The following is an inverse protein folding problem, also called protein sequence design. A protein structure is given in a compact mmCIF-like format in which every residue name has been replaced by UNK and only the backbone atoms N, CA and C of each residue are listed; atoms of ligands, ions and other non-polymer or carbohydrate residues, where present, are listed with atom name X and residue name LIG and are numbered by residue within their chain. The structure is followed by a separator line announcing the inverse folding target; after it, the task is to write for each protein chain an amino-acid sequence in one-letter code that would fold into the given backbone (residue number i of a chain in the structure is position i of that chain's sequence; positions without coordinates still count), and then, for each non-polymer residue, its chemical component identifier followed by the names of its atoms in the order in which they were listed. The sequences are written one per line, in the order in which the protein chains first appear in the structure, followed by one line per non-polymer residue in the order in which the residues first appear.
data_IF_653833506208
#
_entry.id   IF_653833506208
#
_cell.length_a   1.000
_cell.length_b   1.000
_cell.length_c   1.000
_cell.angle_alpha   90.00
_cell.angle_beta   90.00
_cell.angle_gamma   90.00
#
_symmetry.space_group_name_H-M   'P 1'
#
loop_
_entity.id
_entity.type
_entity.pdbx_description
1 polymer ?
#
# COMPACT_ATOMS: atom_id res chain seq x y z
N UNK A 1 -10.70 6.85 38.81
CA UNK A 1 -9.71 8.01 38.66
C UNK A 1 -8.26 7.98 38.15
N UNK A 2 -8.29 8.72 37.36
CA UNK A 2 -6.46 9.02 36.41
C UNK A 2 -5.87 8.38 34.95
N UNK A 3 -6.51 8.57 33.63
CA UNK A 3 -5.26 8.40 32.88
C UNK A 3 -3.73 8.92 33.13
N UNK A 4 -2.88 8.55 32.41
CA UNK A 4 -1.73 9.44 31.42
C UNK A 4 -0.31 8.98 32.69
N UNK A 5 0.63 8.64 31.88
CA UNK A 5 1.27 8.64 30.26
C UNK A 5 2.62 7.72 29.69
N UNK A 6 2.81 7.87 29.00
CA UNK A 6 3.72 6.76 27.77
C UNK A 6 5.18 7.88 28.68
N UNK A 7 6.33 6.92 28.77
CA UNK A 7 6.89 6.46 27.15
C UNK A 7 8.40 5.61 27.06
N UNK A 8 8.98 4.91 26.29
CA UNK A 8 9.61 4.96 25.46
C UNK A 8 11.56 3.70 26.20
N UNK A 9 11.65 2.97 25.72
CA UNK A 9 12.65 2.96 25.18
C UNK A 9 13.53 1.28 24.82
N UNK A 10 13.92 0.99 23.75
CA UNK A 10 14.68 0.25 23.42
C UNK A 10 15.57 -0.53 24.35
N UNK A 11 15.21 -1.68 24.45
CA UNK A 11 16.34 -2.69 25.07
C UNK A 11 17.43 -3.30 23.89
N UNK A 12 18.52 -2.96 24.46
CA UNK A 12 19.78 -3.24 23.68
C UNK A 12 20.41 -4.05 24.64
N UNK A 13 20.81 -5.67 23.93
CA UNK A 13 21.61 -6.50 24.77
C UNK A 13 22.71 -5.81 25.64
N UNK A 14 23.62 -6.29 26.41
CA UNK A 14 24.38 -6.30 26.61
C UNK A 14 26.00 -7.00 26.43
N UNK A 15 27.19 -6.30 25.69
CA UNK A 15 28.23 -6.87 26.05
C UNK A 15 29.09 -5.93 26.43
N UNK A 16 30.20 -6.87 27.87
CA UNK A 16 30.99 -6.27 28.47
C UNK A 16 31.89 -6.72 28.37
N UNK A 17 33.61 -5.89 28.68
CA UNK A 17 34.56 -6.48 28.82
C UNK A 17 35.71 -5.71 27.83
N UNK A 18 36.13 -3.98 28.72
CA UNK A 18 37.61 -4.38 28.97
C UNK A 18 39.00 -4.54 28.60
N UNK A 19 39.90 -3.65 27.91
CA UNK A 19 40.98 -3.48 28.11
C UNK A 19 41.80 -1.76 28.04
N UNK A 20 42.73 -1.52 28.83
CA UNK A 20 43.29 -0.32 28.57
C UNK A 20 44.66 0.07 27.90
N UNK A 21 45.13 1.29 27.70
CA UNK A 21 46.40 1.99 27.53
C UNK A 21 47.26 1.53 26.31
N UNK A 22 47.65 2.45 25.69
CA UNK A 22 48.44 3.62 25.24
C UNK A 22 49.98 3.40 24.72
N UNK A 23 51.16 3.30 24.74
CA UNK A 23 51.69 5.28 23.92
C UNK A 23 52.13 5.23 22.68
N UNK A 24 52.36 6.28 21.61
CA UNK A 24 53.60 7.26 20.85
C UNK A 24 54.49 5.88 20.51
N UNK A 25 55.03 6.34 18.97
CA UNK A 25 55.95 7.50 18.56
C UNK A 25 55.96 7.23 17.10
N UNK A 26 56.45 8.42 16.35
CA UNK A 26 57.13 8.41 14.73
C UNK A 26 56.58 8.89 13.68
N UNK A 27 57.55 10.05 13.37
CA UNK A 27 56.97 10.32 11.75
C UNK A 27 57.66 9.01 10.74
N UNK A 28 57.07 9.81 9.80
CA UNK A 28 57.25 9.65 8.14
C UNK A 28 56.17 9.73 7.17
N UNK A 29 56.95 10.52 6.31
CA UNK A 29 55.77 11.01 4.40
C UNK A 29 56.41 10.31 4.10
N UNK A 30 54.90 10.01 3.34
CA UNK A 30 54.51 9.72 1.77
C UNK A 30 53.53 8.40 1.42
N UNK A 31 53.15 9.11 0.80
CA UNK A 31 51.94 7.76 -0.34
C UNK A 31 50.57 7.89 0.39
N UNK A 32 49.29 8.69 -0.87
CA UNK A 32 47.90 8.50 -0.72
C UNK A 32 47.43 7.36 -0.91
N UNK A 33 47.14 6.97 -0.29
CA UNK A 33 46.35 5.48 0.07
C UNK A 33 45.02 6.17 -0.30
N UNK A 34 44.19 5.54 -1.79
CA UNK A 34 42.75 6.13 -1.28
C UNK A 34 42.45 5.10 -0.36
N UNK A 35 41.32 5.95 0.62
CA UNK A 35 40.66 5.31 1.53
C UNK A 35 39.21 4.69 1.05
N UNK A 36 39.07 3.82 0.27
CA UNK A 36 37.68 3.41 -0.38
C UNK A 36 36.84 4.06 0.80
N UNK A 37 36.04 5.06 0.80
CA UNK A 37 34.67 5.09 1.98
C UNK A 37 33.62 3.30 1.73
N UNK A 38 33.47 3.02 2.60
CA UNK A 38 32.22 1.67 2.82
C UNK A 38 30.84 2.58 1.55
N UNK A 39 30.84 1.81 0.57
CA UNK A 39 29.01 2.63 -0.18
C UNK A 39 28.26 2.40 0.93
N UNK A 40 27.75 3.72 1.58
CA UNK A 40 26.68 3.29 2.11
C UNK A 40 25.55 3.26 1.25
N UNK A 41 24.99 2.52 1.37
CA UNK A 41 23.89 1.86 0.74
C UNK A 41 22.84 3.08 1.33
N UNK A 42 22.48 3.92 0.05
CA UNK A 42 21.33 4.75 0.34
C UNK A 42 19.77 3.61 0.08
N UNK A 43 19.32 3.14 0.27
CA UNK A 43 18.20 2.92 1.12
C UNK A 43 17.51 4.12 0.59
N UNK A 44 16.76 4.36 -0.59
CA UNK A 44 16.44 5.61 -0.86
C UNK A 44 14.86 5.01 -0.79
N UNK A 45 14.74 5.61 0.68
CA UNK A 45 13.06 5.26 0.67
C UNK A 45 12.29 5.78 0.29
N UNK A 46 11.59 5.57 -1.30
CA UNK A 46 10.59 5.92 -2.07
C UNK A 46 9.31 6.66 -1.40
N UNK A 47 9.92 7.86 -0.83
CA UNK A 47 8.65 8.95 -0.26
C UNK A 47 7.29 8.48 -1.11
N UNK A 48 6.51 8.18 -1.53
CA UNK A 48 5.44 8.21 -2.18
C UNK A 48 4.66 9.54 -1.47
N UNK A 49 4.96 10.34 -2.50
CA UNK A 49 4.42 11.33 -2.23
C UNK A 49 2.44 11.76 -1.17
N UNK A 50 1.60 11.93 -0.59
CA UNK A 50 0.42 11.90 -0.41
C UNK A 50 -0.36 12.95 -1.29
N UNK A 51 -0.07 13.50 -2.01
CA UNK A 51 -0.74 14.43 -3.41
C UNK A 51 -1.79 13.59 -3.78
N UNK A 52 -2.94 13.88 -3.52
CA UNK A 52 -3.88 13.73 -4.58
C UNK A 52 -4.13 13.74 -5.58
N UNK A 53 -3.07 14.52 -6.43
CA UNK A 53 -2.61 14.49 -7.85
C UNK A 53 -1.13 13.26 -7.96
N UNK A 54 -1.18 12.41 -7.35
CA UNK A 54 0.08 11.57 -7.46
C UNK A 54 -0.87 10.01 -8.12
N UNK A 55 -0.67 10.07 -9.69
CA UNK A 55 -1.20 8.99 -10.12
C UNK A 55 -0.81 7.82 -9.31
N UNK A 56 -0.04 7.43 -8.51
CA UNK A 56 0.22 6.27 -7.82
C UNK A 56 -0.83 6.24 -6.02
N UNK A 57 -1.86 7.02 -5.82
CA UNK A 57 -2.80 7.76 -4.83
C UNK A 57 -3.92 6.39 -5.19
N UNK A 58 -4.21 5.55 -4.16
CA UNK A 58 -5.58 5.10 -4.09
C UNK A 58 -6.87 5.55 -4.75
N UNK A 59 -6.71 6.86 -4.65
CA UNK A 59 -7.89 8.02 -5.02
C UNK A 59 -7.89 8.42 -6.32
N UNK A 60 -6.80 8.03 -6.90
CA UNK A 60 -6.74 8.71 -8.77
C UNK A 60 -7.48 7.43 -9.26
N UNK A 61 -8.16 7.89 -10.48
CA UNK A 61 -8.70 6.76 -11.69
C UNK A 61 -8.42 7.60 -12.77
N UNK A 62 -7.44 6.48 -13.58
CA UNK A 62 -6.54 6.95 -14.75
C UNK A 62 -7.93 7.24 -15.76
N UNK A 63 -7.53 8.09 -16.76
CA UNK A 63 -8.33 8.68 -18.08
C UNK A 63 -8.66 7.06 -18.50
N UNK A 64 -8.41 6.09 -19.02
CA UNK A 64 -8.63 4.62 -18.99
C UNK A 64 -10.02 4.32 -18.28
N UNK A 65 -9.95 4.46 -17.11
CA UNK A 65 -10.76 3.94 -16.50
C UNK A 65 -12.41 4.34 -16.86
N UNK A 66 -13.08 3.52 -16.67
CA UNK A 66 -14.60 3.32 -17.13
C UNK A 66 -15.53 2.21 -16.56
N UNK A 67 -16.17 2.71 -16.34
CA UNK A 67 -17.40 1.96 -15.06
C UNK A 67 -17.83 0.79 -15.98
N UNK A 68 -17.72 0.75 -17.61
CA UNK A 68 -18.46 -0.34 -18.49
C UNK A 68 -17.11 -1.49 -18.48
N UNK A 69 -15.54 -1.29 -18.37
CA UNK A 69 -14.53 -2.03 -18.23
C UNK A 69 -15.17 -3.08 -17.46
N UNK A 70 -14.68 -3.96 -18.31
CA UNK A 70 -14.58 -5.60 -17.48
C UNK A 70 -13.07 -6.11 -17.18
N UNK A 71 -13.08 -6.81 -15.77
CA UNK A 71 -11.99 -6.49 -15.19
C UNK A 71 -11.21 -8.33 -15.56
N UNK A 72 -12.13 -9.02 -15.86
CA UNK A 72 -11.61 -10.24 -16.64
C UNK A 72 -12.96 -10.68 -17.57
N UNK A 73 -12.50 -11.78 -18.87
CA UNK A 73 -13.07 -12.24 -19.67
C UNK A 73 -13.89 -13.05 -19.45
N UNK A 74 -14.12 -14.37 -18.39
CA UNK A 74 -14.84 -15.09 -17.59
C UNK A 74 -15.17 -14.57 -16.42
N UNK A 75 -16.78 -14.16 -16.59
CA UNK A 75 -17.80 -13.67 -15.23
C UNK A 75 -17.92 -14.72 -14.21
N UNK A 76 -18.21 -14.92 -12.95
CA UNK A 76 -18.22 -15.48 -12.14
C UNK A 76 -19.56 -15.95 -12.35
N UNK A 77 -19.60 -17.06 -12.70
CA UNK A 77 -20.71 -18.24 -12.35
C UNK A 77 -20.94 -19.14 -11.55
N UNK A 78 -20.54 -19.22 -10.41
CA UNK A 78 -20.92 -19.86 -9.18
C UNK A 78 -19.71 -21.12 -8.94
N UNK A 79 -18.86 -21.94 -10.27
CA UNK A 79 -18.25 -22.83 -10.22
C UNK A 79 -16.81 -22.53 -10.13
N UNK A 80 -16.59 -21.38 -10.84
CA UNK A 80 -15.19 -20.25 -10.86
C UNK A 80 -14.66 -19.89 -10.39
N UNK A 81 -14.97 -19.77 -8.86
CA UNK A 81 -14.64 -18.70 -8.08
C UNK A 81 -13.32 -18.59 -7.79
N UNK A 82 -12.52 -19.57 -7.81
CA UNK A 82 -11.10 -19.76 -7.84
C UNK A 82 -10.39 -18.72 -8.48
N UNK A 83 -10.22 -19.13 -9.81
CA UNK A 83 -9.92 -18.62 -11.08
C UNK A 83 -10.43 -16.92 -11.21
N UNK A 84 -11.69 -16.79 -10.53
CA UNK A 84 -12.31 -15.37 -10.71
C UNK A 84 -11.43 -14.49 -9.79
N UNK A 85 -11.47 -15.23 -8.84
CA UNK A 85 -10.82 -14.18 -7.63
C UNK A 85 -9.37 -13.76 -8.09
N UNK A 86 -8.65 -14.90 -8.42
CA UNK A 86 -7.32 -14.95 -8.69
C UNK A 86 -7.11 -13.12 -10.14
N UNK A 87 -8.02 -13.52 -11.03
CA UNK A 87 -7.71 -12.59 -11.80
C UNK A 87 -8.71 -11.46 -11.72
N UNK A 88 -9.40 -11.28 -11.14
CA UNK A 88 -10.18 -9.54 -10.36
C UNK A 88 -9.14 -9.12 -8.99
N UNK A 89 -8.56 -9.99 -8.62
CA UNK A 89 -7.38 -9.60 -7.32
C UNK A 89 -6.20 -8.70 -8.38
N UNK A 90 -5.58 -9.24 -9.25
CA UNK A 90 -4.33 -8.97 -10.64
C UNK A 90 -5.03 -7.98 -11.08
N UNK A 91 -6.34 -7.94 -11.94
CA UNK A 91 -6.59 -6.77 -12.38
C UNK A 91 -6.82 -5.54 -11.31
N UNK A 92 -7.31 -5.65 -10.12
CA UNK A 92 -7.35 -4.32 -9.33
C UNK A 92 -6.05 -4.01 -8.53
N UNK A 93 -4.85 -4.96 -8.45
CA UNK A 93 -3.77 -4.72 -8.11
C UNK A 93 -3.01 -3.67 -8.76
N UNK A 94 -3.06 -3.71 -10.54
CA UNK A 94 -2.53 -3.11 -11.36
C UNK A 94 -3.28 -1.72 -11.42
N UNK A 95 -4.15 -1.60 -10.91
CA UNK A 95 -5.30 -0.41 -10.40
C UNK A 95 -4.94 0.11 -10.11
N UNK A 96 -4.49 -0.19 -8.59
CA UNK A 96 -3.83 0.17 -7.23
C UNK A 96 -5.18 0.25 -6.85
N UNK A 97 -6.30 -0.69 -6.51
CA UNK A 97 -7.72 -0.95 -6.31
C UNK A 97 -8.23 -1.71 -5.37
N UNK A 98 -6.90 -2.57 -5.00
CA UNK A 98 -7.24 -3.52 -4.12
C UNK A 98 -7.97 -3.35 -2.69
N UNK A 99 -7.33 -2.27 -2.33
CA UNK A 99 -7.61 -1.82 -0.95
C UNK A 99 -9.12 -1.04 -1.13
N UNK A 100 -9.71 -1.21 -1.75
CA UNK A 100 -11.61 -1.03 -1.96
C UNK A 100 -11.95 -1.89 -1.87
N UNK A 101 -11.53 -3.31 -1.79
CA UNK A 101 -12.55 -4.84 -1.99
C UNK A 101 -11.94 -5.13 -0.79
N UNK A 102 -10.88 -5.10 0.23
CA UNK A 102 -10.00 -5.51 1.27
C UNK A 102 -10.27 -4.81 2.31
N UNK A 103 -10.83 -3.45 2.33
CA UNK A 103 -11.55 -2.80 3.60
C UNK A 103 -9.94 -1.85 3.67
N UNK A 104 -8.64 -2.05 3.20
CA UNK A 104 -7.85 -1.25 3.82
C UNK A 104 -7.92 0.36 3.02
N UNK A 105 -8.92 0.27 2.25
CA UNK A 105 -9.06 2.07 2.41
C UNK A 105 -10.14 2.42 2.79
N UNK A 106 -10.38 2.86 3.82
CA UNK A 106 -10.98 3.05 4.77
C UNK A 106 -12.24 4.33 4.24
N UNK A 107 -13.43 4.36 4.73
CA UNK A 107 -14.29 5.06 3.99
C UNK A 107 -14.28 5.98 4.82
N UNK A 108 -13.86 7.28 4.40
CA UNK A 108 -13.53 8.42 5.42
C UNK A 108 -14.93 9.10 6.37
N UNK A 109 -15.19 10.11 6.95
CA UNK A 109 -16.44 10.60 7.33
C UNK A 109 -16.61 11.66 6.02
N UNK A 110 -18.18 11.83 6.08
CA UNK A 110 -18.59 12.65 5.42
C UNK A 110 -17.96 14.20 5.21
N UNK A 111 -17.80 14.72 6.34
CA UNK A 111 -16.91 15.79 6.04
C UNK A 111 -15.33 15.82 5.59
N UNK A 112 -14.92 14.84 5.54
CA UNK A 112 -13.51 14.65 5.18
C UNK A 112 -13.92 15.48 3.64
N UNK A 113 -12.66 15.73 3.08
CA UNK A 113 -12.13 16.37 1.72
C UNK A 113 -11.98 14.72 0.09
N UNK A 114 -11.67 13.71 1.13
CA UNK A 114 -11.04 12.59 0.48
C UNK A 114 -12.73 11.94 0.60
N UNK A 115 -13.82 12.41 0.77
CA UNK A 115 -14.99 11.20 0.83
C UNK A 115 -15.40 11.35 -0.50
N UNK A 116 -15.73 12.38 -1.20
CA UNK A 116 -16.42 12.00 -2.56
C UNK A 116 -15.55 11.61 -3.17
N UNK A 117 -13.87 11.63 -2.88
CA UNK A 117 -13.36 10.80 -4.33
C UNK A 117 -13.45 9.76 -3.73
N UNK A 118 -13.37 9.22 -2.41
CA UNK A 118 -13.48 7.64 -2.41
C UNK A 118 -14.80 7.16 -2.69
N UNK A 119 -15.67 7.77 -2.76
CA UNK A 119 -17.41 7.08 -2.88
C UNK A 119 -17.00 7.15 -4.53
N UNK A 120 -16.56 8.35 -5.17
CA UNK A 120 -16.77 7.42 -6.68
C UNK A 120 -15.17 7.23 -7.22
N UNK A 121 -14.46 6.46 -6.44
CA UNK A 121 -13.55 4.93 -6.81
C UNK A 121 -13.99 3.96 -6.40
N UNK A 122 -14.95 3.86 -4.90
CA UNK A 122 -15.63 2.79 -4.26
C UNK A 122 -16.84 2.50 -5.77
N UNK A 123 -17.65 3.33 -6.15
CA UNK A 123 -18.51 3.37 -7.35
C UNK A 123 -17.87 2.69 -8.29
N UNK A 124 -16.74 3.12 -9.14
CA UNK A 124 -16.02 2.67 -9.91
C UNK A 124 -15.11 0.99 -9.88
N UNK A 125 -15.22 0.48 -8.46
CA UNK A 125 -14.56 -0.47 -8.15
C UNK A 125 -15.69 -1.44 -8.08
N UNK A 126 -16.98 -0.99 -7.39
CA UNK A 126 -18.09 -1.88 -7.81
C UNK A 126 -18.88 -2.10 -9.21
N UNK A 127 -19.31 -1.04 -9.65
CA UNK A 127 -19.52 -1.21 -11.43
C UNK A 127 -18.69 -2.34 -11.90
N UNK A 128 -16.96 -2.10 -11.50
CA UNK A 128 -15.77 -2.99 -12.34
C UNK A 128 -16.66 -4.74 -11.75
N UNK A 129 -16.90 -5.13 -10.48
CA UNK A 129 -17.29 -6.44 -9.96
C UNK A 129 -18.35 -7.01 -10.11
N UNK A 130 -19.28 -5.76 -10.41
CA UNK A 130 -20.60 -6.42 -10.89
C UNK A 130 -20.46 -6.73 -12.71
N UNK A 131 -20.02 -5.87 -13.42
CA UNK A 131 -19.80 -6.58 -14.07
C UNK A 131 -19.15 -8.14 -14.60
N UNK A 132 -18.29 -8.12 -13.63
CA UNK A 132 -17.20 -9.63 -13.67
C UNK A 132 -17.97 -10.53 -13.04
N UNK A 133 -19.31 -10.43 -12.83
CA UNK A 133 -20.32 -11.48 -12.29
C UNK A 133 -21.62 -11.74 -13.41
N UNK A 134 -21.74 -12.91 -13.39
CA UNK A 134 -23.11 -13.35 -14.25
C UNK A 134 -24.49 -12.61 -13.55
N UNK A 135 -25.39 -12.82 -14.82
CA UNK A 135 -26.54 -11.92 -14.07
C UNK A 135 -27.69 -12.74 -12.50
N UNK A 136 -27.20 -14.17 -12.77
CA UNK A 136 -27.90 -15.31 -11.61
C UNK A 136 -27.08 -14.05 -10.43
N UNK A 137 -26.06 -13.69 -10.25
CA UNK A 137 -25.27 -13.20 -9.11
C UNK A 137 -25.36 -11.85 -9.11
N UNK A 138 -25.28 -11.08 -10.44
CA UNK A 138 -25.43 -9.95 -10.35
C UNK A 138 -26.97 -9.17 -9.34
N UNK A 139 -27.31 -9.74 -9.13
CA UNK A 139 -28.74 -9.20 -8.37
C UNK A 139 -28.54 -9.78 -6.42
N UNK A 140 -28.13 -10.50 -6.42
CA UNK A 140 -27.78 -10.64 -5.42
C UNK A 140 -26.56 -9.97 -4.71
N UNK A 141 -25.56 -9.40 -5.21
CA UNK A 141 -24.52 -8.19 -5.01
C UNK A 141 -24.90 -6.84 -5.78
N UNK A 142 -26.08 -6.46 -5.98
CA UNK A 142 -26.25 -5.05 -6.52
C UNK A 142 -26.31 -4.33 -5.60
N UNK A 143 -27.07 -4.55 -4.49
CA UNK A 143 -27.86 -4.18 -3.34
C UNK A 143 -26.58 -3.42 -2.27
N UNK A 144 -25.54 -4.30 -1.97
CA UNK A 144 -24.18 -3.75 -1.46
C UNK A 144 -23.84 -2.60 -1.21
N UNK A 145 -23.59 -1.76 -0.45
CA UNK A 145 -23.25 -0.19 -0.43
C UNK A 145 -21.78 -0.30 -0.84
N UNK A 146 -20.82 -1.14 -0.25
CA UNK A 146 -19.20 -0.53 -0.57
C UNK A 146 -19.30 -1.84 -1.56
N UNK A 147 -17.62 -1.54 -2.12
CA UNK A 147 -16.67 -2.77 -3.07
C UNK A 147 -16.83 -3.91 -1.97
N UNK A 148 -15.85 -3.80 -0.63
CA UNK A 148 -15.68 -4.35 0.43
C UNK A 148 -17.04 -5.57 1.02
N UNK A 149 -18.00 -4.91 0.50
CA UNK A 149 -19.34 -6.02 0.91
C UNK A 149 -20.14 -6.73 -0.27
N UNK A 150 -19.31 -6.70 -1.22
CA UNK A 150 -19.25 -7.78 -2.60
C UNK A 150 -18.88 -8.95 -2.51
#
# INVERSE_FOLDING_TARGET
MGKRKCNSKYCVDSIDSADDENPIIAAASGSKIRDKQPLKSTHRHFEVSDSPDNLHSLYHLLGSDSAGLSLVSKQLDGTNYGTWMIAVTMSLEAKNKIGFIDGSVVKPDEDDPYYKIWCRCNSMVKSWLLNSVTKKIYTSVLYFKTAADI
#
